data_IF_674341078719
#
_entry.id   IF_674341078719
#
_cell.length_a   1.000
_cell.length_b   1.000
_cell.length_c   1.000
_cell.angle_alpha   90.00
_cell.angle_beta   90.00
_cell.angle_gamma   90.00
#
_symmetry.space_group_name_H-M   'P 1'
#
loop_
_entity.id
_entity.type
_entity.pdbx_description
1 polymer ?
#
# COMPACT_ATOMS: atom_id res chain seq x y z
N UNK A 1 -10.34 3.63 13.68
CA UNK A 1 -10.64 4.22 12.61
C UNK A 1 -11.07 3.17 11.69
N UNK A 2 -12.12 2.42 10.70
CA UNK A 2 -11.93 1.53 9.95
C UNK A 2 -10.84 1.41 8.59
N UNK A 3 -10.18 0.89 8.22
CA UNK A 3 -9.47 0.63 6.91
C UNK A 3 -10.41 -0.51 5.61
N UNK A 4 -10.62 0.78 4.78
CA UNK A 4 -10.95 0.47 3.74
C UNK A 4 -10.05 0.52 2.94
N UNK A 5 -10.52 -0.76 1.84
CA UNK A 5 -9.10 -1.39 1.07
C UNK A 5 -9.83 -1.16 -0.36
N UNK A 6 -9.48 -0.54 -1.18
CA UNK A 6 -10.22 0.29 -2.77
C UNK A 6 -9.61 -1.13 -3.46
N UNK A 7 -10.52 -1.28 -4.91
CA UNK A 7 -10.53 -2.46 -5.43
C UNK A 7 -9.03 -2.70 -6.41
N UNK A 8 -8.77 -0.98 -6.28
CA UNK A 8 -7.71 -0.58 -7.21
C UNK A 8 -6.18 -1.31 -6.60
N UNK A 9 -6.36 -1.00 -4.94
CA UNK A 9 -5.21 -1.46 -4.09
C UNK A 9 -5.35 -3.15 -4.38
N UNK A 10 -6.18 -4.02 -3.99
CA UNK A 10 -6.43 -4.95 -4.39
C UNK A 10 -5.84 -5.69 -5.67
N UNK A 11 -6.18 -5.05 -7.24
CA UNK A 11 -5.49 -5.42 -8.11
C UNK A 11 -3.91 -5.26 -8.32
N UNK A 12 -3.62 -4.14 -7.95
CA UNK A 12 -1.98 -3.73 -7.53
C UNK A 12 -1.25 -4.81 -7.08
N UNK A 13 -1.73 -5.01 -5.33
CA UNK A 13 -1.42 -6.23 -4.83
C UNK A 13 -1.43 -7.38 -5.04
N UNK A 14 -2.58 -8.04 -6.12
CA UNK A 14 -2.70 -9.29 -6.39
C UNK A 14 -1.32 -9.43 -8.11
N UNK A 15 -1.20 -8.14 -8.93
CA UNK A 15 -0.43 -7.92 -9.64
C UNK A 15 1.04 -7.60 -8.94
N UNK A 16 1.26 -7.65 -8.60
CA UNK A 16 2.80 -7.92 -7.42
C UNK A 16 2.87 -9.01 -7.24
N UNK A 17 1.85 -9.49 -6.36
CA UNK A 17 1.82 -11.47 -6.51
C UNK A 17 2.23 -11.86 -7.32
N UNK A 18 1.52 -11.87 -8.88
CA UNK A 18 1.90 -12.65 -9.99
C UNK A 18 3.06 -12.28 -10.79
N UNK A 19 3.65 -11.19 -10.30
CA UNK A 19 4.70 -10.82 -10.83
C UNK A 19 6.19 -11.11 -10.49
N UNK A 20 6.07 -11.43 -9.34
CA UNK A 20 7.16 -11.92 -8.49
C UNK A 20 7.06 -13.36 -8.66
N UNK A 21 5.60 -13.71 -8.65
CA UNK A 21 5.18 -15.39 -8.33
C UNK A 21 6.46 -15.94 -9.76
N UNK A 22 6.17 -15.40 -10.82
CA UNK A 22 6.53 -15.77 -12.22
C UNK A 22 8.41 -16.39 -11.67
N UNK A 23 8.63 -15.50 -10.95
CA UNK A 23 10.35 -16.19 -10.67
C UNK A 23 10.39 -16.74 -9.57
N UNK A 24 9.71 -16.05 -7.85
CA UNK A 24 10.09 -16.93 -7.00
C UNK A 24 8.88 -16.87 -6.34
N UNK A 25 7.76 -17.84 -5.95
CA UNK A 25 6.52 -18.13 -5.18
C UNK A 25 6.67 -18.06 -3.72
N UNK A 26 7.52 -18.17 -3.19
CA UNK A 26 7.33 -17.97 -1.83
C UNK A 26 8.06 -17.00 -1.31
N UNK A 27 8.63 -15.67 -2.74
CA UNK A 27 8.78 -14.58 -1.98
C UNK A 27 8.00 -14.15 -2.74
N UNK A 28 6.69 -14.15 -3.29
CA UNK A 28 5.65 -13.23 -3.57
C UNK A 28 4.93 -13.18 -2.58
N UNK A 29 4.34 -14.49 -1.88
CA UNK A 29 3.68 -15.24 -1.30
C UNK A 29 3.87 -13.54 0.41
N UNK A 30 5.25 -13.99 0.63
CA UNK A 30 6.00 -13.18 1.56
C UNK A 30 5.80 -11.67 1.67
N UNK A 31 5.91 -10.93 -0.12
CA UNK A 31 5.80 -9.66 0.22
C UNK A 31 4.55 -9.18 -0.04
N UNK A 32 3.36 -10.20 -0.88
CA UNK A 32 1.94 -9.71 -0.24
C UNK A 32 1.28 -9.70 1.07
N UNK A 33 2.12 -10.61 1.57
CA UNK A 33 1.56 -10.69 2.93
C UNK A 33 2.13 -9.51 3.61
N UNK A 34 3.55 -9.12 3.43
CA UNK A 34 4.22 -8.14 4.14
C UNK A 34 3.89 -6.82 3.74
N UNK A 35 3.53 -6.40 2.81
CA UNK A 35 2.44 -5.49 2.25
C UNK A 35 1.32 -5.22 3.47
N UNK A 36 0.23 -6.47 2.55
CA UNK A 36 -1.19 -6.03 3.66
C UNK A 36 -1.09 -6.20 5.11
N UNK A 37 -0.45 -7.25 5.67
CA UNK A 37 -0.34 -7.09 7.38
C UNK A 37 0.45 -5.63 7.76
N UNK A 38 1.39 -5.43 7.13
CA UNK A 38 2.15 -4.15 7.86
C UNK A 38 1.42 -3.03 7.64
N UNK A 39 0.76 -2.56 6.82
CA UNK A 39 -0.48 -1.40 6.50
C UNK A 39 -1.51 -1.89 7.43
N UNK A 40 -2.08 -2.72 7.63
CA UNK A 40 -3.00 -2.38 8.24
C UNK A 40 -3.09 -2.60 10.08
N UNK A 41 -1.51 -2.78 10.30
CA UNK A 41 -1.22 -2.99 12.00
C UNK A 41 -0.49 -1.10 12.08
N UNK A 42 -0.11 -0.89 10.99
CA UNK A 42 0.69 0.61 11.11
C UNK A 42 -0.42 1.51 11.17
N UNK A 43 -1.28 1.04 10.28
CA UNK A 43 -2.26 2.38 10.23
C UNK A 43 -4.20 2.19 11.58
N UNK A 44 -3.92 1.07 11.91
CA UNK A 44 -4.64 1.12 12.87
C UNK A 44 -4.11 1.34 14.25
N UNK A 45 -3.36 1.62 14.58
CA UNK A 45 -2.84 2.52 15.32
C UNK A 45 -2.30 3.69 14.91
N UNK A 46 -1.53 4.37 13.91
CA UNK A 46 -1.03 5.52 13.70
C UNK A 46 -1.73 6.04 12.28
N UNK A 47 -2.71 6.37 12.13
CA UNK A 47 -3.49 6.52 10.89
C UNK A 47 -2.82 7.94 9.86
N UNK A 48 -1.81 8.70 10.88
CA UNK A 48 -1.26 9.92 9.88
C UNK A 48 0.33 9.40 10.36
N UNK A 49 0.61 8.21 10.50
CA UNK A 49 2.22 7.42 10.76
C UNK A 49 2.94 8.24 8.97
N UNK A 50 2.06 7.92 8.03
CA UNK A 50 2.34 8.23 6.55
C UNK A 50 2.74 9.52 6.29
N UNK A 51 3.82 9.70 5.39
CA UNK A 51 4.54 11.53 4.95
C UNK A 51 3.18 11.62 4.00
N UNK A 52 3.13 13.11 4.10
CA UNK A 52 2.06 13.70 2.72
C UNK A 52 2.32 13.14 1.22
N UNK A 53 1.48 12.84 0.87
CA UNK A 53 2.09 12.43 -0.68
C UNK A 53 2.41 13.28 -1.24
N UNK A 54 2.28 13.07 -2.83
CA UNK A 54 2.71 14.03 -4.15
C UNK A 54 1.43 14.17 -4.62
N UNK A 55 0.14 13.24 -4.01
CA UNK A 55 -1.35 13.49 -4.50
C UNK A 55 -1.72 14.33 -3.96
N UNK A 56 -2.54 15.00 -3.68
CA UNK A 56 -3.19 16.26 -2.77
C UNK A 56 -3.72 15.47 -1.75
N UNK A 57 -3.58 15.38 -0.34
CA UNK A 57 -4.88 14.96 0.05
C UNK A 57 -4.46 13.06 0.67
N UNK A 58 -3.61 12.64 -0.01
CA UNK A 58 -2.93 11.50 0.23
C UNK A 58 -1.89 11.48 1.16
N UNK A 59 -1.23 10.28 1.76
CA UNK A 59 0.13 9.79 2.72
C UNK A 59 0.42 8.58 1.79
N UNK A 60 1.72 8.53 1.92
CA UNK A 60 2.33 7.51 1.87
C UNK A 60 2.88 6.80 2.86
N UNK A 61 3.11 5.45 2.78
CA UNK A 61 3.22 4.69 3.91
C UNK A 61 4.51 3.63 3.28
N UNK A 62 5.24 4.17 3.48
CA UNK A 62 6.56 2.71 3.08
C UNK A 62 6.43 1.67 4.13
N UNK A 63 6.39 0.63 3.00
CA UNK A 63 6.64 -0.38 3.85
C UNK A 63 7.76 -0.86 4.31
N UNK A 64 8.77 -1.29 5.19
CA UNK A 64 9.85 -1.14 6.09
C UNK A 64 10.21 -3.18 5.58
N UNK A 65 11.24 -2.62 4.85
CA UNK A 65 11.79 -4.64 4.36
C UNK A 65 11.16 -4.54 3.02
N UNK A 66 10.86 -3.69 2.39
CA UNK A 66 10.26 -4.04 0.72
C UNK A 66 10.36 -3.05 -0.05
N UNK A 67 10.43 -2.86 -1.26
CA UNK A 67 10.49 -1.39 -2.22
C UNK A 67 9.14 -1.08 -2.37
N UNK A 68 8.40 -1.01 -1.82
CA UNK A 68 7.16 -0.81 -1.59
C UNK A 68 6.63 0.08 -1.28
N UNK A 69 5.38 1.49 -2.12
CA UNK A 69 4.88 2.10 -0.90
C UNK A 69 3.65 2.08 -1.03
N UNK A 70 2.84 2.02 0.26
CA UNK A 70 1.63 2.39 -0.08
C UNK A 70 0.80 4.11 0.30
N UNK A 71 -0.17 4.39 -0.89
CA UNK A 71 -1.27 5.54 -0.74
C UNK A 71 -2.50 5.52 -0.17
N UNK A 72 -2.63 6.41 0.51
CA UNK A 72 -3.92 6.04 1.91
C UNK A 72 -4.36 7.77 1.66
N UNK A 73 -5.68 7.34 2.50
CA UNK A 73 -5.88 8.84 2.80
C UNK A 73 -6.58 8.77 3.82
N UNK A 74 -6.73 9.66 5.01
CA UNK A 74 -7.67 9.94 5.98
C UNK A 74 -8.76 10.73 6.37
N UNK A 75 -9.97 9.91 6.50
CA UNK A 75 -11.04 10.22 6.41
C UNK A 75 -11.45 10.39 8.26
N UNK A 76 -12.59 10.97 8.38
CA UNK A 76 -12.76 11.31 9.91
C UNK A 76 -13.03 10.02 10.70
N UNK A 77 -13.82 9.19 9.64
CA UNK A 77 -13.77 7.54 10.30
C UNK A 77 -13.08 6.51 9.62
N UNK A 78 -12.60 6.67 8.47
CA UNK A 78 -12.10 5.53 7.95
C UNK A 78 -11.22 5.75 7.59
N UNK A 79 -9.67 5.11 6.74
CA UNK A 79 -8.63 5.04 6.04
C UNK A 79 -8.71 4.10 4.88
N UNK A 80 -8.51 5.11 3.50
CA UNK A 80 -9.47 4.09 2.30
C UNK A 80 -7.28 4.14 1.79
N UNK A 81 -7.47 3.03 1.60
CA UNK A 81 -5.73 2.41 0.83
C UNK A 81 -6.02 2.46 -0.29
N UNK A 82 -5.53 2.92 -1.06
CA UNK A 82 -5.78 3.64 -2.81
C UNK A 82 -5.20 2.68 -3.19
N UNK A 83 -3.59 2.47 -3.08
CA UNK A 83 -3.26 2.00 -4.20
C UNK A 83 -1.57 1.62 -3.88
N UNK A 84 -0.85 0.39 -4.10
CA UNK A 84 0.49 -0.09 -3.77
C UNK A 84 1.35 -0.13 -4.58
N UNK A 85 2.61 0.38 -4.87
CA UNK A 85 3.36 1.09 -5.95
C UNK A 85 4.68 0.30 -5.39
N UNK A 86 5.46 -0.09 -6.28
CA UNK A 86 7.04 -0.11 -6.09
C UNK A 86 7.73 1.16 -6.36
N UNK A 87 8.22 1.62 -5.00
CA UNK A 87 8.84 3.20 -5.22
C UNK A 87 10.10 3.49 -6.06
N UNK A 88 10.09 2.76 -7.13
CA UNK A 88 11.33 3.20 -7.76
C UNK A 88 10.35 3.23 -9.39
N UNK A 89 9.09 3.12 -9.48
CA UNK A 89 7.92 3.58 -10.73
C UNK A 89 7.67 4.72 -10.39
N UNK A 90 7.18 5.71 -11.61
CA UNK A 90 6.32 6.65 -11.75
C UNK A 90 5.77 6.94 -10.58
N UNK A 91 5.15 7.90 -9.93
CA UNK A 91 4.16 7.90 -9.39
C UNK A 91 2.87 7.87 -10.11
N UNK A 92 1.38 8.05 -10.32
CA UNK A 92 0.25 8.22 -10.87
C UNK A 92 0.47 9.63 -10.82
N UNK A 93 -0.67 10.71 -11.31
CA UNK A 93 -0.99 11.66 -11.48
C UNK A 93 -2.29 12.07 -10.73
N UNK A 94 -2.89 10.45 -10.29
CA UNK A 94 -4.19 10.86 -9.75
C UNK A 94 -4.26 9.48 -8.90
N UNK A 95 -4.77 9.53 -7.77
CA UNK A 95 -5.32 7.99 -7.14
C UNK A 95 -6.88 7.59 -6.63
#
# INVERSE_FOLDING_TARGET
MRIVWTHHYLIELASIGDYIGQHNPRAAARIVNDIHSKTTRLLSANPFIGRIGEIKGTRELVISGTPYIVAYRVKDTQIEVLFVQHGAREWPDDA
#
